data_IF_021996901463
#
_entry.id   IF_021996901463
#
_cell.length_a   1.000
_cell.length_b   1.000
_cell.length_c   1.000
_cell.angle_alpha   90.00
_cell.angle_beta   90.00
_cell.angle_gamma   90.00
#
_symmetry.space_group_name_H-M   'P 1'
#
loop_
_entity.id
_entity.type
_entity.pdbx_description
1 polymer ?
#
# COMPACT_ATOMS: atom_id res chain seq x y z
N UNK A 1 -10.73 -6.76 -2.82
CA UNK A 1 -10.52 -7.42 -0.79
C UNK A 1 -11.44 -8.38 -0.89
N UNK A 2 -12.06 -9.39 -1.80
CA UNK A 2 -12.62 -10.73 -1.96
C UNK A 2 -12.44 -11.51 -0.63
N UNK A 3 -10.70 -11.58 -0.50
CA UNK A 3 -10.80 -13.13 1.05
C UNK A 3 -11.18 -12.45 2.42
N UNK A 4 -10.58 -10.97 2.79
CA UNK A 4 -10.98 -10.79 3.62
C UNK A 4 -12.78 -10.55 4.00
N UNK A 5 -13.58 -10.30 2.96
CA UNK A 5 -14.66 -10.33 2.61
C UNK A 5 -15.67 -11.01 3.29
N UNK A 6 -15.00 -12.57 2.61
CA UNK A 6 -15.49 -13.98 2.91
C UNK A 6 -16.22 -14.26 4.14
N UNK A 7 -14.49 -13.46 5.38
CA UNK A 7 -14.36 -13.28 7.02
C UNK A 7 -15.64 -12.37 7.21
N UNK A 8 -16.34 -11.27 6.88
CA UNK A 8 -17.05 -9.90 7.32
C UNK A 8 -15.96 -9.08 7.52
N UNK A 9 -14.64 -9.58 7.18
CA UNK A 9 -13.46 -8.42 7.86
C UNK A 9 -12.98 -7.17 6.38
N UNK A 10 -13.94 -7.01 5.10
CA UNK A 10 -13.53 -6.25 4.30
C UNK A 10 -15.12 -5.86 3.87
N UNK A 11 -15.23 -4.86 2.95
CA UNK A 11 -16.36 -4.34 2.20
C UNK A 11 -15.81 -5.33 0.91
N UNK A 12 -16.43 -5.99 0.34
CA UNK A 12 -16.00 -7.13 -1.50
C UNK A 12 -15.93 -5.53 -2.53
N UNK A 13 -14.78 -5.50 -2.79
CA UNK A 13 -14.68 -4.43 -4.08
C UNK A 13 -13.97 -5.29 -5.09
N UNK A 14 -14.64 -4.94 -6.26
CA UNK A 14 -13.82 -5.41 -7.48
C UNK A 14 -12.91 -4.65 -7.82
N UNK A 15 -11.78 -5.83 -8.15
CA UNK A 15 -10.74 -5.21 -9.13
C UNK A 15 -11.49 -3.27 -10.03
N UNK A 16 -12.22 -3.36 -11.00
CA UNK A 16 -12.58 -2.34 -11.88
C UNK A 16 -13.43 -1.42 -10.86
N UNK A 17 -13.66 -1.33 -9.39
CA UNK A 17 -13.96 -0.32 -8.29
C UNK A 17 -12.51 0.36 -8.18
N UNK A 18 -11.23 -0.47 -8.26
CA UNK A 18 -10.52 0.18 -7.55
C UNK A 18 -9.62 0.97 -8.66
N UNK A 19 -9.03 0.28 -9.93
CA UNK A 19 -9.30 1.09 -11.30
C UNK A 19 -10.67 1.80 -11.84
N UNK A 20 -11.19 2.65 -11.14
CA UNK A 20 -12.27 3.41 -11.47
C UNK A 20 -11.84 4.16 -12.88
N UNK A 21 -11.03 5.03 -12.89
CA UNK A 21 -10.53 6.27 -13.64
C UNK A 21 -10.75 5.60 -15.44
N UNK A 22 -11.50 6.60 -16.02
CA UNK A 22 -11.72 6.22 -17.49
C UNK A 22 -10.66 5.70 -18.49
N UNK A 23 -9.50 6.63 -17.91
CA UNK A 23 -8.05 6.34 -18.05
C UNK A 23 -7.34 5.14 -17.54
N UNK A 24 -7.73 4.53 -16.75
CA UNK A 24 -6.87 3.38 -15.87
C UNK A 24 -7.49 2.04 -16.73
N UNK A 25 -9.08 2.11 -16.91
CA UNK A 25 -9.91 1.14 -17.76
C UNK A 25 -9.43 1.27 -18.79
N UNK A 26 -9.37 2.55 -19.59
CA UNK A 26 -8.53 1.91 -21.05
C UNK A 26 -7.12 1.83 -21.44
N UNK A 27 -6.13 1.85 -20.10
CA UNK A 27 -4.73 1.31 -20.43
C UNK A 27 -4.35 0.25 -19.27
N UNK A 28 -5.58 -0.16 -18.96
CA UNK A 28 -5.00 -1.31 -17.58
C UNK A 28 -4.05 -1.11 -16.59
N UNK A 29 -3.74 -0.10 -16.06
CA UNK A 29 -2.38 0.52 -15.56
C UNK A 29 -3.41 1.75 -14.64
N UNK A 30 -3.00 1.12 -13.36
CA UNK A 30 -3.14 2.72 -12.09
C UNK A 30 -3.08 3.68 -12.40
N UNK A 31 -3.10 4.53 -11.99
CA UNK A 31 -2.62 6.09 -12.29
C UNK A 31 -2.86 7.19 -11.15
N UNK A 32 -3.76 6.89 -10.88
CA UNK A 32 -4.57 7.47 -9.41
C UNK A 32 -3.89 6.53 -8.15
N UNK A 33 -3.89 7.09 -7.08
CA UNK A 33 -4.02 6.36 -6.00
C UNK A 33 -4.90 6.26 -5.42
N UNK A 34 -5.16 5.37 -4.92
CA UNK A 34 -6.73 4.22 -4.49
C UNK A 34 -6.71 3.66 -3.16
N UNK A 35 -7.36 4.47 -2.69
CA UNK A 35 -7.86 4.05 -0.95
C UNK A 35 -8.89 3.15 -0.98
N UNK A 36 -8.00 2.20 -0.20
CA UNK A 36 -8.92 1.31 0.38
C UNK A 36 -8.87 0.33 1.97
N UNK A 37 -10.53 0.36 2.32
CA UNK A 37 -9.99 -0.14 3.59
C UNK A 37 -10.46 -1.85 4.16
N UNK A 38 -9.69 -2.45 4.99
CA UNK A 38 -10.36 -3.30 5.48
C UNK A 38 -9.37 -3.70 6.52
N UNK A 39 -9.93 -4.44 7.26
CA UNK A 39 -9.81 -5.16 8.83
C UNK A 39 -8.88 -6.31 8.90
N UNK A 40 -8.32 -7.18 9.74
CA UNK A 40 -7.79 -7.95 10.51
C UNK A 40 -8.44 -8.30 11.58
N UNK A 41 -8.66 -9.21 12.58
CA UNK A 41 -9.18 -9.45 13.93
C UNK A 41 -8.04 -8.54 15.03
N UNK A 42 -7.28 -8.07 14.54
CA UNK A 42 -6.29 -7.46 15.23
C UNK A 42 -6.63 -5.74 15.04
N UNK A 43 -6.47 -5.58 13.63
CA UNK A 43 -6.12 -4.07 13.26
C UNK A 43 -6.79 -3.91 11.87
N UNK A 44 -7.21 -2.26 11.78
CA UNK A 44 -8.45 -1.79 10.83
C UNK A 44 -6.70 -1.49 10.40
N UNK A 45 -6.81 -1.42 8.54
CA UNK A 45 -6.14 -0.63 7.37
C UNK A 45 -6.99 0.14 6.58
N UNK A 46 -6.23 1.51 6.56
CA UNK A 46 -6.13 1.78 5.49
C UNK A 46 -5.07 1.99 4.42
N UNK A 47 -5.54 1.11 3.21
CA UNK A 47 -4.49 0.58 1.80
C UNK A 47 -4.65 1.56 0.82
N UNK A 48 -3.37 2.09 0.48
CA UNK A 48 -2.97 3.25 -0.61
C UNK A 48 -2.29 2.31 -1.78
N UNK A 49 -3.13 2.00 -2.85
CA UNK A 49 -2.87 1.40 -3.65
C UNK A 49 -2.13 2.27 -4.55
N UNK A 50 -0.19 1.70 -5.12
CA UNK A 50 0.32 2.79 -5.45
C UNK A 50 0.67 2.32 -7.21
N UNK A 51 0.67 3.22 -8.27
CA UNK A 51 0.99 3.22 -9.62
C UNK A 51 2.51 2.74 -9.46
N UNK A 52 2.96 1.46 -10.52
CA UNK A 52 3.88 1.36 -10.68
C UNK A 52 4.68 1.67 -11.87
N UNK A 53 4.12 2.46 -12.66
CA UNK A 53 4.74 2.99 -14.30
C UNK A 53 5.66 3.98 -13.76
N UNK A 54 6.63 4.10 -14.67
CA UNK A 54 7.72 5.23 -14.09
C UNK A 54 7.31 6.49 -14.05
N UNK A 55 6.05 6.88 -15.30
CA UNK A 55 5.65 8.05 -15.54
C UNK A 55 4.81 8.63 -13.91
N UNK A 56 4.37 7.96 -13.40
CA UNK A 56 3.50 7.94 -12.32
C UNK A 56 4.25 7.84 -10.86
N UNK A 57 5.51 7.70 -10.60
CA UNK A 57 6.48 7.96 -9.74
C UNK A 57 5.75 9.10 -8.73
N UNK A 58 6.06 10.52 -9.01
CA UNK A 58 5.32 11.28 -8.53
C UNK A 58 3.75 11.01 -7.55
N UNK A 59 3.08 10.22 -7.62
CA UNK A 59 2.20 9.74 -7.04
C UNK A 59 2.14 8.47 -6.14
N UNK A 60 3.12 7.61 -6.31
CA UNK A 60 4.09 6.55 -5.48
C UNK A 60 4.34 7.29 -4.49
N UNK A 61 5.24 8.44 -4.31
CA UNK A 61 5.96 8.73 -3.52
C UNK A 61 4.58 9.85 -2.77
N UNK A 62 3.75 10.81 -3.16
CA UNK A 62 3.26 10.99 -2.60
C UNK A 62 2.43 9.94 -1.24
N UNK A 63 2.29 8.92 -1.40
CA UNK A 63 0.88 7.65 -1.15
C UNK A 63 2.69 6.77 -0.10
N UNK A 64 3.59 6.81 -0.66
CA UNK A 64 4.32 6.13 0.38
C UNK A 64 5.01 7.12 1.51
N UNK A 65 5.00 8.51 1.57
CA UNK A 65 5.04 9.58 2.50
C UNK A 65 3.80 8.98 4.04
N UNK A 66 2.72 8.54 3.81
CA UNK A 66 1.82 8.16 4.46
C UNK A 66 1.81 6.65 5.20
N UNK A 67 2.46 5.66 4.59
CA UNK A 67 2.99 4.49 4.73
C UNK A 67 3.65 4.05 6.16
N UNK A 68 2.73 3.84 6.80
CA UNK A 68 3.29 2.96 8.43
C UNK A 68 3.98 1.22 7.56
N UNK A 69 4.00 0.97 6.71
CA UNK A 69 4.69 -0.22 6.27
C UNK A 69 3.99 -0.01 5.12
N UNK A 70 4.89 -0.46 3.77
CA UNK A 70 4.98 -1.17 2.61
C UNK A 70 4.71 -2.84 2.21
N UNK A 71 3.22 -2.83 1.16
CA UNK A 71 3.88 -4.16 0.60
C UNK A 71 4.23 -4.92 -0.27
N UNK A 72 5.35 -5.30 -0.46
CA UNK A 72 6.05 -5.16 -1.94
C UNK A 72 6.11 -6.53 -2.88
N UNK A 73 4.93 -6.46 -4.13
CA UNK A 73 4.54 -7.50 -4.86
C UNK A 73 5.55 -7.35 -6.10
N UNK A 74 5.94 -8.58 -6.08
CA UNK A 74 6.70 -9.25 -7.27
C UNK A 74 6.14 -10.58 -8.24
N UNK A 75 6.49 -10.63 -9.64
CA UNK A 75 5.91 -11.45 -9.76
C UNK A 75 7.02 -12.75 -9.78
N UNK A 76 6.85 -13.26 -9.51
CA UNK A 76 7.43 -14.35 -9.35
C UNK A 76 8.32 -14.95 -11.19
N UNK A 77 7.31 -14.50 -12.08
CA UNK A 77 8.42 -15.65 -13.52
C UNK A 77 9.01 -13.88 -13.92
N UNK A 78 8.89 -12.71 -13.39
CA UNK A 78 9.44 -11.94 -13.95
C UNK A 78 11.00 -11.27 -13.11
N UNK A 79 10.87 -11.23 -11.95
CA UNK A 79 11.53 -11.13 -10.70
C UNK A 79 11.47 -10.04 -10.63
N UNK A 80 12.70 -9.52 -10.20
CA UNK A 80 13.32 -8.09 -9.65
C UNK A 80 13.35 -7.19 -10.90
N UNK A 81 12.23 -5.96 -11.12
CA UNK A 81 12.76 -5.24 -12.15
C UNK A 81 12.83 -3.94 -12.10
N UNK A 82 13.83 -2.75 -13.13
CA UNK A 82 13.66 -1.60 -12.55
C UNK A 82 12.45 -0.80 -11.47
N UNK A 83 12.03 -1.21 -11.70
CA UNK A 83 10.47 -0.74 -10.89
C UNK A 83 10.66 -1.10 -9.65
N UNK A 84 11.05 -2.24 -9.47
CA UNK A 84 10.77 -2.94 -7.77
C UNK A 84 12.25 -2.09 -7.36
N UNK A 85 12.83 -1.78 -7.53
CA UNK A 85 14.38 -1.58 -7.56
C UNK A 85 14.41 0.19 -6.72
N UNK A 86 13.78 0.95 -8.04
CA UNK A 86 13.42 2.29 -7.32
C UNK A 86 12.37 2.07 -6.35
N UNK A 87 11.03 1.37 -6.15
CA UNK A 87 10.09 1.65 -4.91
C UNK A 87 10.61 1.55 -4.12
N UNK A 88 11.67 0.35 -3.84
CA UNK A 88 12.29 -0.01 -2.57
C UNK A 88 13.08 1.22 -2.19
N UNK A 89 13.94 1.32 -2.88
CA UNK A 89 14.93 3.26 -2.55
C UNK A 89 13.99 4.34 -2.72
N UNK A 90 12.96 4.44 -3.14
CA UNK A 90 11.88 5.29 -2.59
C UNK A 90 11.42 5.16 -1.59
N UNK A 91 10.75 4.60 -0.96
CA UNK A 91 9.85 4.17 -0.01
C UNK A 91 10.89 4.21 1.25
N UNK A 92 11.96 3.76 1.19
CA UNK A 92 13.25 4.12 2.09
C UNK A 92 13.88 5.58 2.38
N UNK A 93 13.66 6.35 1.06
CA UNK A 93 13.53 7.84 1.09
C UNK A 93 12.63 8.70 1.57
N UNK A 94 11.30 8.25 1.88
CA UNK A 94 10.42 8.64 2.30
C UNK A 94 10.09 8.12 3.66
N UNK A 95 10.99 7.47 4.61
CA UNK A 95 10.91 6.71 5.86
C UNK A 95 9.93 5.86 5.89
N UNK A 96 9.53 5.00 4.85
CA UNK A 96 8.84 3.51 5.20
C UNK A 96 9.54 2.38 5.72
N UNK A 97 9.23 2.02 7.30
CA UNK A 97 10.03 1.65 8.48
C UNK A 97 10.41 0.45 7.86
N UNK A 98 9.19 -0.80 7.54
CA UNK A 98 9.01 -2.48 7.03
C UNK A 98 8.22 -2.55 5.68
N UNK A 99 8.64 -3.20 5.42
CA UNK A 99 8.01 -3.70 4.08
C UNK A 99 7.56 -5.65 4.21
N UNK A 100 6.92 -5.92 3.81
CA UNK A 100 6.11 -7.40 3.78
C UNK A 100 6.41 -7.77 2.11
N UNK A 101 6.90 -8.74 1.40
CA UNK A 101 6.80 -9.37 -0.09
C UNK A 101 5.93 -10.19 0.45
N UNK A 102 5.43 -9.99 -1.12
CA UNK A 102 4.59 -10.36 -1.73
C UNK A 102 4.84 -11.56 -3.55
N UNK A 103 5.44 -12.50 -3.42
CA UNK A 103 5.44 -12.68 -4.78
C UNK A 103 4.76 -13.98 -4.96
N UNK A 104 4.02 -12.85 -6.23
CA UNK A 104 2.63 -13.19 -6.84
C UNK A 104 3.10 -13.77 -8.21
N UNK A 105 2.12 -14.68 -8.46
CA UNK A 105 1.52 -15.69 -9.89
C UNK A 105 2.70 -16.56 -9.76
N UNK A 106 2.85 -17.39 -8.56
CA UNK A 106 3.72 -18.78 -8.38
C UNK A 106 2.97 -20.03 -8.74
N UNK A 107 1.49 -19.49 -8.91
CA UNK A 107 0.70 -20.78 -9.83
C UNK A 107 1.29 -21.01 -11.17
N UNK A 108 1.79 -20.16 -11.76
CA UNK A 108 2.29 -20.28 -13.18
C UNK A 108 3.81 -20.46 -13.62
N UNK A 109 4.51 -20.98 -12.35
CA UNK A 109 5.60 -21.48 -12.02
C UNK A 109 5.86 -23.40 -11.01
N UNK A 110 4.26 -24.15 -11.29
CA UNK A 110 4.56 -24.75 -10.68
C UNK A 110 5.40 -25.89 -11.09
N UNK A 111 6.22 -26.54 -10.21
CA UNK A 111 7.08 -27.55 -10.31
C UNK A 111 8.57 -27.02 -10.62
N UNK A 112 8.43 -25.56 -10.74
CA UNK A 112 9.88 -25.02 -10.68
C UNK A 112 10.29 -23.97 -9.64
N UNK A 113 10.50 -25.15 -8.28
CA UNK A 113 10.11 -24.34 -7.07
C UNK A 113 11.94 -23.66 -7.05
N UNK A 114 12.81 -23.65 -7.96
CA UNK A 114 14.13 -23.22 -7.89
C UNK A 114 14.18 -21.79 -8.43
N UNK A 115 13.25 -21.38 -9.38
CA UNK A 115 13.22 -20.38 -9.81
C UNK A 115 12.62 -19.27 -8.98
N UNK A 116 11.37 -19.43 -8.13
CA UNK A 116 10.89 -19.14 -6.79
C UNK A 116 11.97 -18.99 -6.09
N UNK A 117 12.63 -19.52 -5.28
CA UNK A 117 13.66 -19.27 -4.53
C UNK A 117 14.77 -18.51 -4.60
N UNK A 118 15.22 -18.64 -6.48
CA UNK A 118 16.36 -17.64 -6.79
C UNK A 118 15.58 -16.37 -6.75
N UNK A 119 14.39 -15.91 -7.28
CA UNK A 119 13.69 -14.41 -7.19
C UNK A 119 13.55 -14.32 -5.73
N UNK A 120 13.28 -14.75 -4.93
CA UNK A 120 12.93 -14.94 -3.37
C UNK A 120 14.67 -13.59 -2.77
N UNK A 121 15.53 -15.16 -3.42
CA UNK A 121 17.28 -14.19 -3.13
C UNK A 121 17.43 -13.20 -3.70
N UNK A 122 17.30 -12.42 -4.70
CA UNK A 122 17.32 -11.71 -5.77
C UNK A 122 16.46 -10.05 -4.90
N UNK A 123 15.53 -10.58 -4.58
CA UNK A 123 14.64 -9.53 -3.65
C UNK A 123 15.31 -9.21 -2.36
N UNK A 124 15.55 -10.54 -1.44
CA UNK A 124 16.79 -10.10 0.06
C UNK A 124 17.62 -9.23 -0.12
N UNK A 125 18.17 -9.69 -1.64
CA UNK A 125 19.24 -8.93 -1.99
C UNK A 125 18.81 -7.13 -2.30
N UNK A 126 18.04 -7.36 -3.11
CA UNK A 126 17.76 -5.68 -3.12
C UNK A 126 17.22 -5.37 -1.87
N UNK A 127 16.61 -5.91 -1.29
CA UNK A 127 16.23 -4.98 0.15
C UNK A 127 17.60 -4.53 1.44
N UNK A 128 18.31 -5.70 1.70
CA UNK A 128 19.12 -5.66 1.98
C UNK A 128 20.12 -4.30 1.24
N UNK A 129 19.99 -4.25 0.33
CA UNK A 129 21.41 -3.14 -0.48
C UNK A 129 20.55 -1.95 -0.48
N UNK A 130 19.13 -1.84 0.31
CA UNK A 130 18.33 -0.65 0.11
C UNK A 130 18.02 -0.01 1.35
N UNK A 131 18.59 -0.99 2.41
CA UNK A 131 18.71 -0.98 4.12
C UNK A 131 17.24 -1.06 4.71
N UNK A 132 16.40 -1.89 4.28
CA UNK A 132 15.63 -2.69 4.82
C UNK A 132 16.13 -4.13 5.29
N UNK A 133 15.23 -5.03 6.32
CA UNK A 133 15.96 -6.34 6.34
C UNK A 133 15.55 -7.09 5.64
N UNK A 134 16.38 -8.03 4.76
CA UNK A 134 16.72 -8.61 3.75
C UNK A 134 16.39 -9.92 4.20
N UNK A 135 17.62 -10.34 5.16
CA UNK A 135 17.02 -12.09 5.60
C UNK A 135 15.61 -11.89 6.58
N UNK A 136 15.25 -11.04 7.36
CA UNK A 136 14.44 -11.26 8.28
C UNK A 136 12.50 -11.16 7.69
N UNK A 137 12.90 -9.67 6.40
CA UNK A 137 11.35 -9.72 6.02
C UNK A 137 10.47 -11.02 5.49
N UNK A 138 9.56 -10.97 5.99
CA UNK A 138 8.94 -12.06 5.25
C UNK A 138 8.21 -11.97 4.28
N UNK A 139 8.48 -12.98 3.41
CA UNK A 139 8.39 -13.47 2.40
C UNK A 139 6.73 -14.18 1.81
N UNK A 140 6.11 -13.65 1.56
CA UNK A 140 4.82 -14.67 0.91
C UNK A 140 4.70 -15.43 -0.51
N UNK A 141 4.80 -16.55 -0.72
CA UNK A 141 5.15 -16.98 -2.19
C UNK A 141 3.72 -17.50 -2.58
N UNK A 142 2.33 -16.88 -3.55
CA UNK A 142 1.11 -16.78 -3.55
C UNK A 142 0.66 -16.28 -4.99
N UNK A 143 -0.81 -16.67 -5.12
CA UNK A 143 -1.20 -15.79 -6.65
C UNK A 143 -2.56 -15.06 -6.36
N UNK A 144 -2.48 -13.83 -6.07
CA UNK A 144 -3.50 -13.09 -5.89
C UNK A 144 -4.51 -13.27 -6.96
N UNK A 145 -4.96 -13.78 -8.33
CA UNK A 145 -5.69 -13.94 -9.20
C UNK A 145 -6.02 -15.40 -8.88
N UNK A 146 -5.30 -16.48 -8.65
CA UNK A 146 -6.38 -17.39 -8.15
C UNK A 146 -6.93 -17.25 -6.95
N UNK A 147 -6.35 -16.83 -5.77
CA UNK A 147 -7.23 -16.43 -4.71
C UNK A 147 -8.16 -15.67 -4.97
N UNK A 148 -8.39 -14.71 -5.84
CA UNK A 148 -9.47 -13.84 -6.37
C UNK A 148 -10.41 -14.92 -6.69
N UNK A 149 -10.16 -15.56 -7.51
CA UNK A 149 -10.83 -16.49 -8.04
C UNK A 149 -11.48 -17.85 -7.10
N UNK A 150 -11.40 -17.79 -5.72
CA UNK A 150 -11.77 -18.80 -4.82
C UNK A 150 -10.78 -20.02 -4.47
N UNK A 151 -10.02 -20.16 -5.03
CA UNK A 151 -9.08 -20.88 -4.89
C UNK A 151 -8.58 -21.34 -3.15
N UNK A 152 -8.53 -22.08 -2.69
CA UNK A 152 -8.56 -21.97 -0.97
C UNK A 152 -6.80 -21.82 -0.81
N UNK A 153 -6.32 -22.34 -1.74
CA UNK A 153 -4.89 -22.40 -1.19
C UNK A 153 -3.86 -21.44 -1.29
N UNK A 154 -4.48 -20.34 -2.18
CA UNK A 154 -3.96 -19.08 -2.55
C UNK A 154 -4.97 -18.18 -1.61
N UNK A 155 -6.05 -18.25 -1.36
CA UNK A 155 -6.59 -17.81 -0.30
C UNK A 155 -5.91 -17.65 1.49
N UNK A 156 -5.34 -18.94 1.47
CA UNK A 156 -4.73 -19.01 2.79
C UNK A 156 -3.22 -18.37 2.49
N UNK A 157 -2.58 -18.05 1.38
CA UNK A 157 -1.48 -17.49 1.64
C UNK A 157 -1.68 -15.81 1.78
N UNK A 158 -2.87 -15.43 1.39
CA UNK A 158 -3.47 -14.05 1.23
C UNK A 158 -3.66 -13.57 2.74
N UNK A 159 -3.99 -14.91 3.96
CA UNK A 159 -4.34 -14.97 4.95
C UNK A 159 -2.74 -14.64 5.72
N UNK A 160 -2.25 -15.59 5.30
CA UNK A 160 -0.41 -15.73 5.98
C UNK A 160 -0.06 -14.36 5.48
N UNK A 161 0.07 -13.58 4.44
CA UNK A 161 0.48 -11.79 4.36
C UNK A 161 -0.03 -10.91 5.17
N UNK A 162 -1.73 -10.69 5.43
CA UNK A 162 -2.32 -10.39 6.23
C UNK A 162 -1.90 -10.50 7.73
N UNK A 163 -1.40 -11.78 8.02
CA UNK A 163 -0.51 -12.43 9.16
C UNK A 163 0.84 -11.54 9.35
N UNK A 164 1.44 -11.89 8.52
CA UNK A 164 2.81 -11.00 8.54
C UNK A 164 2.40 -9.87 8.28
N UNK A 165 1.79 -8.94 7.77
CA UNK A 165 1.21 -7.13 8.04
C UNK A 165 1.24 -7.09 9.48
N UNK A 166 0.67 -7.79 10.34
CA UNK A 166 0.10 -7.88 11.67
C UNK A 166 0.96 -7.65 12.69
N UNK A 167 1.40 -8.75 12.23
CA UNK A 167 3.28 -9.32 13.07
C UNK A 167 4.11 -8.35 13.05
N UNK A 168 4.68 -8.40 11.59
CA UNK A 168 5.75 -7.68 10.96
C UNK A 168 6.07 -5.85 10.90
N UNK A 169 4.91 -5.22 11.01
CA UNK A 169 4.38 -3.83 10.80
C UNK A 169 4.15 -4.09 11.78
N UNK A 170 5.05 -2.14 12.43
CA UNK A 170 4.82 -2.01 13.89
C UNK A 170 3.34 -1.51 13.76
N UNK A 171 2.59 -1.29 14.64
CA UNK A 171 1.74 -0.13 14.95
C UNK A 171 2.38 1.47 15.16
N UNK A 172 2.24 1.96 14.20
CA UNK A 172 2.89 3.89 15.06
C UNK A 172 2.36 4.02 16.18
N UNK A 173 3.23 4.90 16.65
CA UNK A 173 2.87 5.77 18.25
C UNK A 173 2.13 6.82 17.54
N UNK A 174 1.05 7.04 18.24
CA UNK A 174 -0.25 8.17 17.82
C UNK A 174 0.36 9.38 18.41
N UNK A 175 0.76 10.70 18.70
CA UNK A 175 0.67 11.70 19.48
C UNK A 175 -0.31 12.57 19.64
N UNK A 176 -1.42 12.14 19.84
CA UNK A 176 -2.64 12.78 20.49
C UNK A 176 -2.54 14.09 20.71
N UNK A 177 -1.35 14.27 21.49
CA UNK A 177 -1.40 15.48 22.61
C UNK A 177 -0.89 16.71 22.17
N UNK A 178 -0.24 16.39 20.78
CA UNK A 178 0.41 17.60 20.37
C UNK A 178 -0.48 18.35 19.42
N UNK A 179 -0.16 19.58 18.65
CA UNK A 179 -1.08 20.49 18.08
C UNK A 179 -1.37 20.05 16.58
N UNK A 180 -2.03 19.94 16.26
CA UNK A 180 -2.94 19.04 14.80
C UNK A 180 -1.80 19.09 13.49
N UNK A 181 -1.69 18.15 12.87
CA UNK A 181 -1.03 18.35 12.00
C UNK A 181 -1.66 17.51 11.07
N UNK A 182 -2.08 17.99 9.38
CA UNK A 182 -1.93 16.54 8.60
C UNK A 182 -1.65 17.39 7.46
N UNK A 183 -1.14 16.09 6.50
CA UNK A 183 -0.17 16.26 5.48
C UNK A 183 -1.65 16.30 4.23
N UNK A 184 -1.99 17.31 3.28
CA UNK A 184 -2.88 17.36 2.38
C UNK A 184 -1.99 16.27 1.42
N UNK A 185 -3.26 15.43 1.10
CA UNK A 185 -3.02 14.75 -0.34
C UNK A 185 -3.38 15.58 -0.97
N UNK A 186 -4.56 15.64 -1.14
CA UNK A 186 -6.06 15.93 -2.09
C UNK A 186 -6.89 16.96 -1.65
N UNK A 187 -7.57 18.03 -2.68
CA UNK A 187 -8.81 18.66 -2.60
C UNK A 187 -9.67 18.63 -3.53
N UNK A 188 -10.82 17.78 -3.13
CA UNK A 188 -11.49 18.08 -4.29
C UNK A 188 -13.45 18.90 -3.42
N UNK A 189 -13.97 19.04 -4.15
CA UNK A 189 -15.33 20.22 -3.86
C UNK A 189 -16.40 18.76 -4.21
N UNK A 190 -17.32 19.25 -3.07
CA UNK A 190 -18.47 18.12 -2.79
C UNK A 190 -19.68 18.88 -3.05
N UNK A 191 -20.32 18.94 -4.18
CA UNK A 191 -21.35 19.79 -4.28
C UNK A 191 -22.59 19.74 -3.02
N UNK A 192 -22.82 20.79 -2.68
CA UNK A 192 -23.55 20.78 -1.31
C UNK A 192 -23.03 20.67 -0.17
N UNK A 193 -21.58 20.65 0.20
CA UNK A 193 -20.80 20.34 1.05
C UNK A 193 -19.65 21.10 1.22
N UNK A 194 -19.26 21.84 0.27
CA UNK A 194 -18.09 22.34 0.06
C UNK A 194 -16.51 21.63 -0.23
N UNK A 195 -15.23 22.54 -0.03
CA UNK A 195 -14.14 22.29 -0.45
C UNK A 195 -13.74 20.77 1.16
N UNK A 196 -13.26 20.02 0.40
CA UNK A 196 -12.99 19.05 1.11
C UNK A 196 -10.90 18.39 1.45
N UNK A 197 -10.88 18.63 2.31
CA UNK A 197 -8.64 18.56 2.22
C UNK A 197 -8.95 16.92 2.30
N UNK A 198 -8.24 15.88 2.15
CA UNK A 198 -7.59 14.85 2.18
C UNK A 198 -6.34 14.40 2.77
N UNK A 199 -6.04 13.20 3.75
CA UNK A 199 -4.32 13.04 4.12
C UNK A 199 -4.66 12.45 4.86
N UNK A 200 -3.05 12.06 5.54
CA UNK A 200 -2.88 11.43 6.79
C UNK A 200 -3.10 12.50 8.28
N UNK A 201 -3.41 12.57 8.95
CA UNK A 201 -2.83 13.42 10.28
C UNK A 201 -1.78 12.58 10.86
N UNK A 202 -0.76 13.78 10.56
CA UNK A 202 0.65 13.12 11.37
C UNK A 202 0.51 13.22 13.26
N UNK A 203 0.17 14.41 13.30
CA UNK A 203 -0.22 14.13 15.25
C UNK A 203 -1.72 15.19 14.87
N UNK A 204 -1.29 14.86 16.78
CA UNK A 204 -2.92 16.14 17.62
C UNK A 204 -3.77 15.20 16.94
N UNK A 205 -5.24 16.16 17.47
CA UNK A 205 -6.65 16.25 17.34
C UNK A 205 -7.05 17.15 16.43
N UNK A 206 -7.96 16.95 15.44
CA UNK A 206 -8.82 18.26 15.19
C UNK A 206 -10.79 17.78 15.90
N UNK A 207 -10.91 18.45 16.15
CA UNK A 207 -12.65 18.15 16.32
C UNK A 207 -13.53 19.28 15.73
N UNK A 208 -14.74 18.96 15.31
CA UNK A 208 -15.57 19.86 14.66
C UNK A 208 -15.39 21.24 14.80
N UNK A 209 -15.21 22.36 13.46
CA UNK A 209 -15.34 23.92 14.17
C UNK A 209 -14.22 24.48 14.79
N UNK A 210 -13.06 23.12 15.02
CA UNK A 210 -11.61 24.16 16.09
C UNK A 210 -11.05 25.06 14.28
N UNK A 211 -10.57 25.88 14.81
CA UNK A 211 -9.38 27.00 13.51
C UNK A 211 -8.93 25.87 13.72
N UNK A 212 -8.20 26.47 12.19
CA UNK A 212 -6.93 25.50 11.34
C UNK A 212 -6.11 26.56 10.28
N UNK A 213 -5.05 26.51 10.38
CA UNK A 213 -4.15 26.82 9.43
C UNK A 213 -3.56 26.30 8.20
N UNK A 214 -4.20 26.73 7.21
CA UNK A 214 -2.98 25.85 6.11
C UNK A 214 -1.88 26.92 5.49
N UNK A 215 -0.84 26.19 5.74
CA UNK A 215 0.26 26.60 5.84
C UNK A 215 1.09 25.92 4.57
N UNK A 216 2.05 26.75 4.26
CA UNK A 216 2.75 26.48 2.62
C UNK A 216 2.54 26.34 1.17
N UNK A 217 3.37 26.44 0.34
CA UNK A 217 3.34 27.17 -1.54
C UNK A 217 2.92 28.52 -1.33
N UNK A 218 2.01 29.46 -0.52
CA UNK A 218 1.25 30.42 0.10
C UNK A 218 1.59 30.87 1.15
N UNK A 219 1.13 32.12 1.68
CA UNK A 219 1.24 32.51 2.84
C UNK A 219 0.28 31.84 3.26
N UNK A 220 0.48 31.83 4.82
CA UNK A 220 -0.51 31.32 5.60
C UNK A 220 -1.57 31.67 5.42
N UNK A 221 -3.11 31.45 5.82
CA UNK A 221 -4.07 31.38 5.39
C UNK A 221 -5.01 30.94 7.01
N UNK A 222 -5.78 31.57 8.09
CA UNK A 222 -6.67 31.27 8.93
C UNK A 222 -7.97 30.69 8.11
N UNK A 223 -8.35 29.53 8.56
CA UNK A 223 -10.09 28.88 8.09
C UNK A 223 -10.63 28.77 9.19
#
# INVERSE_FOLDING_TARGET
ATVLSKKGLAEAKDYAAIDNAPEEKARGITINTSHIEYETEKRHYAHVDCPGHADYIKNMITGAAQMDGAILVVAATDGAMPQTREHILLSKQVGVPRMVVFLNKCDMLKGEEEMIELVEMEVRELLSKYGFDGDNTPVIRGSALEALKGNKEYEDKIMELMNAVDTWIQTPVKEFDKPFLMAVEDVFTITGRGTVATGRVERGRLNLNEEVEIVGLHPTKKT
#
